data_IF_145605823565
#
_entry.id   IF_145605823565
#
_cell.length_a   1.000
_cell.length_b   1.000
_cell.length_c   1.000
_cell.angle_alpha   90.00
_cell.angle_beta   90.00
_cell.angle_gamma   90.00
#
_symmetry.space_group_name_H-M   'P 1'
#
loop_
_entity.id
_entity.type
_entity.pdbx_description
1 polymer ?
#
# COMPACT_ATOMS: atom_id res chain seq x y z
N UNK A 1 -45.48 -2.16 26.52
CA UNK A 1 -46.39 -1.73 25.64
C UNK A 1 -46.57 -0.43 25.76
N UNK A 2 -46.89 0.33 24.05
CA UNK A 2 -46.82 1.27 23.15
C UNK A 2 -45.82 2.40 23.80
N UNK A 3 -44.85 3.02 23.02
CA UNK A 3 -44.93 3.37 21.59
C UNK A 3 -44.97 5.27 21.99
N UNK A 4 -43.75 5.70 21.41
CA UNK A 4 -43.27 6.77 20.11
C UNK A 4 -43.50 7.76 20.07
N UNK A 5 -42.56 8.69 20.52
CA UNK A 5 -42.61 10.11 19.44
C UNK A 5 -40.89 10.20 19.09
N UNK A 6 -41.05 10.06 18.35
CA UNK A 6 -39.89 10.57 16.60
C UNK A 6 -39.91 11.85 16.91
N UNK A 7 -38.99 12.77 17.30
CA UNK A 7 -38.82 14.24 16.62
C UNK A 7 -37.98 13.70 15.54
N UNK A 8 -38.21 14.59 14.15
CA UNK A 8 -38.11 14.63 12.99
C UNK A 8 -36.78 16.06 12.89
N UNK A 9 -36.05 15.69 13.19
CA UNK A 9 -34.61 16.96 12.78
C UNK A 9 -34.87 17.01 10.97
N UNK A 10 -35.56 17.94 10.74
CA UNK A 10 -35.58 18.33 8.76
C UNK A 10 -34.31 19.02 8.60
N UNK A 11 -33.76 18.37 7.69
CA UNK A 11 -32.81 18.95 6.72
C UNK A 11 -33.16 19.88 5.78
N UNK A 12 -32.71 21.00 6.28
CA UNK A 12 -32.72 22.10 4.84
C UNK A 12 -31.56 21.84 3.87
N UNK A 13 -31.72 21.14 3.06
CA UNK A 13 -30.75 21.25 2.23
C UNK A 13 -30.44 23.30 1.85
N UNK A 14 -29.29 23.75 1.57
CA UNK A 14 -28.71 23.89 0.23
C UNK A 14 -26.90 23.56 -0.24
N UNK A 15 -26.84 22.99 -1.31
CA UNK A 15 -25.73 22.57 -2.00
C UNK A 15 -24.96 23.99 -2.47
N UNK A 16 -23.83 24.04 -2.78
CA UNK A 16 -22.97 24.54 -4.03
C UNK A 16 -21.25 23.95 -3.35
N UNK A 17 -21.37 23.01 -4.17
CA UNK A 17 -19.33 22.38 -4.63
C UNK A 17 -18.57 22.69 -3.42
N UNK A 18 -17.84 21.33 -2.82
CA UNK A 18 -16.50 21.43 -2.89
C UNK A 18 -15.79 21.60 -1.29
N UNK A 19 -16.31 21.04 -0.34
CA UNK A 19 -15.93 20.21 1.19
C UNK A 19 -14.50 19.47 0.88
N UNK A 20 -13.61 19.85 1.12
CA UNK A 20 -12.39 19.84 2.23
C UNK A 20 -12.89 18.84 3.35
N UNK A 21 -13.28 17.97 3.52
CA UNK A 21 -13.63 17.05 5.02
C UNK A 21 -13.00 15.97 5.63
N UNK A 22 -12.10 16.73 5.96
CA UNK A 22 -11.49 16.64 7.32
C UNK A 22 -12.11 17.23 8.28
N UNK A 23 -13.39 15.96 8.71
CA UNK A 23 -13.34 15.83 10.28
C UNK A 23 -14.38 14.98 10.35
N UNK A 24 -13.79 13.04 10.77
CA UNK A 24 -14.90 12.31 11.07
C UNK A 24 -14.33 12.37 12.83
N UNK A 25 -15.59 12.34 13.74
CA UNK A 25 -15.15 12.27 14.52
C UNK A 25 -15.02 11.15 15.28
N UNK A 26 -14.79 9.72 15.76
CA UNK A 26 -14.32 8.72 16.17
C UNK A 26 -15.62 8.03 16.27
N UNK A 27 -16.91 7.31 15.70
CA UNK A 27 -17.53 6.87 16.05
C UNK A 27 -17.04 6.16 17.04
N UNK A 28 -18.27 6.04 18.40
CA UNK A 28 -17.86 5.29 19.95
C UNK A 28 -18.19 4.04 19.88
N UNK A 29 -18.07 3.55 18.83
CA UNK A 29 -17.72 2.08 18.27
C UNK A 29 -16.41 1.51 18.83
N UNK A 30 -15.78 2.55 18.42
CA UNK A 30 -14.36 2.26 18.85
C UNK A 30 -13.63 1.88 20.37
N UNK A 31 -14.77 1.96 20.97
CA UNK A 31 -14.11 2.09 22.64
C UNK A 31 -15.31 1.07 23.32
N UNK A 32 -16.58 0.13 22.66
CA UNK A 32 -16.68 -0.89 23.13
C UNK A 32 -16.74 -2.08 22.40
N UNK A 33 -15.46 -2.31 21.66
CA UNK A 33 -14.99 -3.45 21.17
C UNK A 33 -13.43 -3.48 21.83
N UNK A 34 -13.69 -4.21 22.70
CA UNK A 34 -12.65 -4.70 23.52
C UNK A 34 -10.91 -5.14 22.76
N UNK A 35 -10.30 -4.53 23.39
CA UNK A 35 -8.59 -3.90 23.32
C UNK A 35 -7.96 -5.48 22.35
N UNK A 36 -8.32 -5.59 20.68
CA UNK A 36 -7.43 -5.82 20.69
C UNK A 36 -6.61 -4.37 19.95
N UNK A 37 -5.53 -4.11 20.91
CA UNK A 37 -4.61 -3.52 20.01
C UNK A 37 -3.51 -4.37 19.03
N UNK A 38 -4.80 -4.49 17.48
CA UNK A 38 -3.83 -5.32 16.51
C UNK A 38 -2.84 -4.22 16.21
N UNK A 39 -1.54 -5.07 16.71
CA UNK A 39 -0.06 -4.72 16.54
C UNK A 39 0.20 -4.33 14.97
N UNK A 40 -0.45 -3.48 14.55
CA UNK A 40 -0.36 -3.23 12.94
C UNK A 40 1.51 -2.52 12.61
N UNK A 41 2.15 -3.57 12.99
CA UNK A 41 3.60 -3.47 12.57
C UNK A 41 3.08 -2.85 11.36
N UNK A 42 4.30 -1.59 10.95
CA UNK A 42 4.30 -0.76 9.94
C UNK A 42 5.08 -1.97 8.41
N UNK A 43 3.91 -2.66 7.62
CA UNK A 43 4.88 -3.19 6.87
C UNK A 43 5.51 -2.61 6.26
N UNK A 44 6.52 -3.39 5.62
CA UNK A 44 7.65 -2.81 4.96
C UNK A 44 7.78 -3.49 3.33
N UNK A 45 7.50 -2.62 2.20
CA UNK A 45 7.50 -2.98 0.74
C UNK A 45 8.67 -2.70 0.06
N UNK A 46 9.17 -3.52 -0.68
CA UNK A 46 10.80 -3.77 -1.67
C UNK A 46 9.57 -3.23 -3.25
N UNK A 47 10.00 -2.11 -3.48
CA UNK A 47 10.02 -1.33 -4.82
C UNK A 47 11.49 -0.96 -5.87
N UNK A 48 10.84 -2.36 -7.03
CA UNK A 48 11.95 -2.74 -7.96
C UNK A 48 11.60 -2.09 -9.36
N UNK A 49 12.05 -1.13 -9.47
CA UNK A 49 11.88 -0.76 -10.83
C UNK A 49 13.21 0.00 -11.62
N UNK A 50 13.96 0.16 -12.81
CA UNK A 50 14.60 0.66 -13.49
C UNK A 50 14.73 2.06 -13.38
N UNK A 51 13.33 2.13 -14.12
CA UNK A 51 13.09 3.79 -14.22
C UNK A 51 12.87 4.89 -13.23
N UNK A 52 13.59 5.90 -12.77
CA UNK A 52 13.47 6.63 -11.42
C UNK A 52 12.50 7.07 -11.51
N UNK A 53 11.57 7.53 -12.33
CA UNK A 53 10.43 8.53 -12.29
C UNK A 53 8.97 7.69 -11.51
N UNK A 54 9.10 5.98 -12.32
CA UNK A 54 8.00 4.90 -11.81
C UNK A 54 8.33 4.45 -10.27
N UNK A 55 9.49 4.61 -10.37
CA UNK A 55 10.03 3.90 -8.95
C UNK A 55 9.57 5.44 -7.94
N UNK A 56 9.92 6.61 -7.96
CA UNK A 56 9.64 7.60 -7.73
C UNK A 56 8.30 7.78 -6.74
N UNK A 57 7.07 7.68 -7.84
CA UNK A 57 5.72 7.61 -8.10
C UNK A 57 5.27 6.32 -7.18
N UNK A 58 5.91 5.18 -7.05
CA UNK A 58 5.48 4.16 -6.32
C UNK A 58 5.88 4.21 -4.84
N UNK A 59 6.81 5.27 -4.39
CA UNK A 59 7.76 5.32 -2.72
C UNK A 59 6.34 6.33 -2.24
N UNK A 60 6.14 7.50 -3.38
CA UNK A 60 5.29 8.69 -2.69
C UNK A 60 3.81 7.93 -1.86
N UNK A 61 3.92 7.48 -3.51
CA UNK A 61 2.32 6.33 -3.17
C UNK A 61 2.08 5.43 -2.16
N UNK A 62 3.47 4.60 -2.20
CA UNK A 62 3.14 3.61 -0.82
C UNK A 62 3.63 4.18 1.04
N UNK A 63 4.47 4.90 0.86
CA UNK A 63 4.46 6.00 1.87
C UNK A 63 3.76 6.85 2.58
N UNK A 64 2.64 7.11 1.52
CA UNK A 64 1.02 7.81 1.59
C UNK A 64 0.05 6.69 2.33
N UNK A 65 0.27 5.50 2.14
CA UNK A 65 -0.42 4.59 2.52
C UNK A 65 -0.08 4.11 4.07
N UNK A 66 1.56 4.91 4.82
CA UNK A 66 1.66 4.15 5.81
C UNK A 66 2.89 2.77 5.70
N UNK A 67 3.16 2.43 3.85
CA UNK A 67 4.19 1.77 4.22
C UNK A 67 5.39 2.28 4.61
N UNK A 68 6.21 1.05 5.03
CA UNK A 68 8.03 1.41 5.27
C UNK A 68 8.47 0.89 3.82
N UNK A 69 9.13 1.92 2.80
CA UNK A 69 9.49 1.36 1.47
C UNK A 69 10.38 1.65 1.27
N UNK A 70 11.39 0.31 0.87
CA UNK A 70 12.70 0.53 0.21
C UNK A 70 12.46 -0.07 -1.20
N UNK A 71 13.36 0.73 -1.86
CA UNK A 71 13.56 0.71 -3.66
C UNK A 71 15.33 0.60 -3.56
N UNK A 72 15.00 -0.47 -4.94
CA UNK A 72 15.70 -1.07 -5.85
C UNK A 72 15.81 -1.31 -7.51
N UNK A 73 17.06 -0.44 -7.87
CA UNK A 73 17.07 0.17 -9.34
C UNK A 73 17.51 -0.91 -10.31
N UNK A 74 17.53 -2.47 -9.60
CA UNK A 74 17.51 -3.43 -10.72
C UNK A 74 17.46 -4.45 -9.95
N UNK A 75 17.72 -5.52 -11.36
CA UNK A 75 17.73 -6.68 -10.42
C UNK A 75 18.55 -7.62 -9.43
N UNK A 76 19.94 -7.06 -9.71
CA UNK A 76 21.05 -7.34 -8.26
C UNK A 76 20.65 -6.80 -6.62
N UNK A 77 20.05 -5.70 -7.00
CA UNK A 77 20.37 -4.99 -5.78
C UNK A 77 18.74 -5.21 -5.31
N UNK A 78 17.79 -5.83 -6.00
CA UNK A 78 16.42 -6.41 -5.60
C UNK A 78 17.09 -7.68 -4.69
N UNK A 79 17.26 -8.43 -5.54
CA UNK A 79 18.24 -9.84 -4.84
C UNK A 79 18.93 -9.40 -3.26
N UNK A 80 19.73 -9.03 -3.41
CA UNK A 80 20.75 -8.38 -2.41
C UNK A 80 19.57 -7.61 -0.88
N UNK A 81 18.79 -6.83 -1.51
CA UNK A 81 17.86 -6.19 -0.39
C UNK A 81 16.85 -7.10 0.12
N UNK A 82 16.29 -8.48 -0.60
CA UNK A 82 15.66 -9.45 -0.51
C UNK A 82 16.71 -9.91 0.99
N UNK A 83 18.03 -10.67 0.59
CA UNK A 83 18.85 -11.39 1.01
C UNK A 83 18.88 -10.71 2.72
N UNK A 84 19.32 -8.97 2.76
CA UNK A 84 19.64 -8.38 4.03
C UNK A 84 18.61 -8.15 4.33
N UNK A 85 17.32 -8.19 4.31
CA UNK A 85 15.98 -7.76 5.20
C UNK A 85 14.82 -8.56 4.73
N UNK A 86 13.67 -8.29 5.73
CA UNK A 86 12.24 -8.61 5.54
C UNK A 86 11.83 -8.00 4.90
N UNK A 87 10.73 -8.27 4.25
CA UNK A 87 9.48 -7.59 3.11
C UNK A 87 8.42 -8.44 3.59
N UNK A 88 7.29 -6.99 3.28
CA UNK A 88 5.68 -7.89 3.53
C UNK A 88 5.10 -7.76 2.05
N UNK A 89 6.35 -7.29 1.05
CA UNK A 89 5.51 -7.43 -0.22
C UNK A 89 6.80 -6.98 -1.12
N UNK A 90 7.08 -7.02 -2.23
CA UNK A 90 7.20 -6.41 -3.55
C UNK A 90 6.73 -6.20 -5.02
N UNK A 91 6.51 -5.02 -5.41
CA UNK A 91 6.28 -4.21 -6.39
C UNK A 91 7.86 -4.58 -7.00
N UNK A 92 7.50 -5.54 -8.33
CA UNK A 92 8.22 -5.76 -9.51
C UNK A 92 8.37 -5.39 -10.94
N UNK A 93 8.78 -4.60 -11.55
CA UNK A 93 8.99 -4.63 -13.47
C UNK A 93 9.56 -5.91 -13.58
N UNK A 94 9.05 -6.15 -14.99
CA UNK A 94 9.75 -7.36 -15.23
C UNK A 94 10.83 -7.37 -16.65
N UNK A 95 10.84 -5.70 -16.92
CA UNK A 95 11.41 -5.19 -18.00
C UNK A 95 12.69 -4.78 -17.48
N UNK A 96 13.62 -4.88 -16.89
CA UNK A 96 15.30 -4.18 -16.35
C UNK A 96 16.24 -4.91 -16.98
N UNK A 97 16.89 -4.13 -16.99
CA UNK A 97 18.28 -4.33 -17.60
C UNK A 97 19.20 -5.45 -17.05
N UNK A 98 20.22 -6.27 -17.45
CA UNK A 98 20.73 -7.61 -16.97
C UNK A 98 19.74 -8.45 -16.13
N UNK A 99 19.35 -8.69 -15.04
CA UNK A 99 18.96 -9.37 -14.00
C UNK A 99 17.52 -8.88 -13.66
N UNK A 100 16.69 -9.40 -15.06
CA UNK A 100 15.66 -8.72 -15.14
C UNK A 100 14.16 -9.68 -14.62
N UNK A 101 12.77 -9.18 -14.16
CA UNK A 101 11.98 -9.65 -13.20
C UNK A 101 11.75 -11.03 -13.24
N UNK A 102 11.51 -11.26 -13.94
CA UNK A 102 11.15 -13.19 -14.01
C UNK A 102 12.14 -13.90 -12.99
N UNK A 103 14.17 -13.57 -13.68
CA UNK A 103 14.97 -13.71 -12.94
C UNK A 103 14.65 -13.60 -11.29
N UNK A 104 14.08 -12.54 -11.25
CA UNK A 104 14.21 -12.19 -9.61
C UNK A 104 13.19 -12.68 -9.00
N UNK A 105 11.63 -12.97 -9.62
CA UNK A 105 11.17 -13.71 -9.19
C UNK A 105 11.14 -15.27 -8.85
N UNK A 106 11.61 -15.76 -9.64
CA UNK A 106 12.27 -17.31 -9.66
C UNK A 106 13.52 -17.41 -8.07
N UNK A 107 14.13 -16.49 -8.35
CA UNK A 107 15.25 -16.31 -7.11
C UNK A 107 14.68 -16.05 -5.72
N UNK A 108 13.65 -15.59 -5.76
CA UNK A 108 12.76 -15.10 -4.67
C UNK A 108 11.91 -15.81 -4.19
N UNK A 109 11.30 -16.61 -5.13
CA UNK A 109 10.34 -17.42 -4.62
C UNK A 109 11.22 -19.06 -3.89
N UNK A 110 12.14 -18.90 -4.36
CA UNK A 110 12.83 -20.26 -3.88
C UNK A 110 13.49 -19.79 -2.47
N UNK A 111 14.26 -18.35 -2.21
CA UNK A 111 14.41 -17.86 -0.97
C UNK A 111 13.81 -17.58 -0.34
N UNK A 112 12.60 -16.64 -0.43
CA UNK A 112 11.39 -16.30 0.37
C UNK A 112 10.07 -16.56 0.14
N UNK A 113 9.83 -18.06 0.13
CA UNK A 113 8.69 -18.68 -0.99
C UNK A 113 7.20 -17.56 -0.51
N UNK A 114 6.83 -17.14 0.85
CA UNK A 114 6.28 -16.46 0.95
C UNK A 114 5.91 -15.33 0.82
N UNK A 115 6.82 -14.53 0.52
CA UNK A 115 6.78 -13.41 0.52
C UNK A 115 5.75 -13.10 -0.70
N UNK A 116 4.79 -12.27 -0.76
CA UNK A 116 3.58 -11.70 -2.06
C UNK A 116 4.75 -10.74 -3.01
N UNK A 117 4.59 -11.29 -3.98
CA UNK A 117 4.82 -9.84 -5.25
C UNK A 117 4.07 -9.70 -5.94
N UNK A 118 3.98 -8.85 -6.62
CA UNK A 118 3.20 -7.52 -7.34
C UNK A 118 3.88 -7.59 -8.37
N UNK A 119 3.66 -7.76 -9.91
CA UNK A 119 3.88 -7.56 -10.96
C UNK A 119 3.72 -5.92 -11.37
N UNK A 120 4.31 -5.05 -11.64
CA UNK A 120 3.82 -3.44 -12.31
C UNK A 120 4.91 -3.60 -12.98
N UNK A 121 4.41 -3.86 -14.15
CA UNK A 121 4.51 -3.02 -15.57
C UNK A 121 3.76 -2.09 -16.27
N UNK A 122 4.78 -1.16 -16.44
CA UNK A 122 4.31 -0.39 -17.28
C UNK A 122 4.93 -0.49 -18.96
N UNK A 123 3.53 -0.30 -20.22
CA UNK A 123 4.40 -0.50 -21.28
C UNK A 123 3.72 1.18 -21.62
N UNK A 124 5.43 1.72 -21.76
CA UNK A 124 5.75 2.88 -22.07
C UNK A 124 5.44 2.61 -23.88
N UNK A 125 4.35 3.46 -24.35
CA UNK A 125 4.13 3.45 -25.48
C UNK A 125 4.70 4.87 -26.10
N UNK A 126 6.13 4.72 -26.60
CA UNK A 126 6.85 5.14 -27.73
C UNK A 126 6.35 5.28 -28.83
#
# INVERSE_FOLDING_TARGET
MKAQSSRLLRIKGETEVGAFNFFTAPPLLHMLVGSHVVNRRTKRILVVDDDPDIRQVLLDRMSSFGYVVETATDGRDALDAVQRGRFDGMLLDMLMPGIGGLEVLRRTRVSHPDLPVVVVTALSVQ
#
